data_IF_038575999319
#
_entry.id   IF_038575999319
#
_cell.length_a   1.000
_cell.length_b   1.000
_cell.length_c   1.000
_cell.angle_alpha   90.00
_cell.angle_beta   90.00
_cell.angle_gamma   90.00
#
_symmetry.space_group_name_H-M   'P 1'
#
loop_
_entity.id
_entity.type
_entity.pdbx_description
1 polymer ?
#
# COMPACT_ATOMS: atom_id res chain seq x y z
N UNK A 1 4.73 1.53 42.78
CA UNK A 1 3.15 1.54 43.86
C UNK A 1 3.71 3.08 44.59
N UNK A 2 2.13 3.67 44.24
CA UNK A 2 1.74 4.72 44.91
C UNK A 2 2.47 5.92 45.27
N UNK A 3 3.16 6.71 44.62
CA UNK A 3 3.45 8.07 45.00
C UNK A 3 2.09 9.42 45.13
N UNK A 4 2.26 9.80 46.24
CA UNK A 4 1.08 10.63 47.10
C UNK A 4 0.56 11.52 46.49
N UNK A 5 -0.57 11.82 46.40
CA UNK A 5 -1.34 12.87 46.41
C UNK A 5 -0.97 13.66 47.29
N UNK A 6 -0.86 15.25 48.05
CA UNK A 6 -1.31 15.65 49.11
C UNK A 6 -1.43 16.91 48.36
N UNK A 7 -2.15 17.71 48.34
CA UNK A 7 -2.82 19.42 48.06
C UNK A 7 -2.38 20.45 49.32
N UNK A 8 -1.77 21.39 49.38
CA UNK A 8 -1.40 22.08 50.44
C UNK A 8 -1.48 23.59 50.12
N UNK A 9 -3.21 24.01 50.48
CA UNK A 9 -3.37 25.72 49.96
C UNK A 9 -2.62 26.47 50.87
N UNK A 10 -1.60 27.19 50.77
CA UNK A 10 -1.22 28.34 51.55
C UNK A 10 -1.58 29.38 51.25
N UNK A 11 -2.83 29.92 51.56
CA UNK A 11 -3.24 31.24 51.95
C UNK A 11 -2.56 31.91 52.96
N UNK A 12 -1.47 33.01 52.31
CA UNK A 12 -1.00 34.31 53.02
C UNK A 12 -1.49 35.44 53.09
N UNK A 13 -2.47 35.59 54.06
CA UNK A 13 -3.07 37.00 54.18
C UNK A 13 -2.10 38.23 54.04
N UNK A 14 -2.26 38.84 53.12
CA UNK A 14 -1.43 40.30 53.29
C UNK A 14 -2.23 41.38 52.95
N UNK A 15 -2.93 42.14 54.30
CA UNK A 15 -3.62 43.02 54.49
C UNK A 15 -2.51 44.40 54.38
N UNK A 16 -2.49 45.14 53.52
CA UNK A 16 -2.34 46.79 53.06
C UNK A 16 -3.23 47.61 52.31
N UNK A 17 -3.95 48.33 53.85
CA UNK A 17 -4.85 49.32 53.07
C UNK A 17 -4.17 50.34 51.92
N UNK A 18 -4.41 50.60 50.66
CA UNK A 18 -4.24 51.67 49.88
C UNK A 18 -5.70 52.03 49.11
N UNK A 19 -6.05 53.03 49.05
CA UNK A 19 -7.27 53.18 48.09
C UNK A 19 -6.56 54.00 46.66
N UNK A 20 -6.62 53.42 45.80
CA UNK A 20 -6.07 53.39 44.93
C UNK A 20 -6.58 52.87 43.59
N UNK A 21 -7.37 53.29 42.42
CA UNK A 21 -8.34 53.07 41.67
C UNK A 21 -7.59 52.46 41.06
N UNK A 22 -7.49 50.96 41.18
CA UNK A 22 -6.48 49.88 40.16
C UNK A 22 -7.41 49.50 38.72
N UNK A 23 -7.06 50.96 37.60
CA UNK A 23 -7.78 50.23 36.56
C UNK A 23 -6.89 48.86 35.99
N UNK A 24 -7.85 47.93 35.94
CA UNK A 24 -7.68 46.34 35.37
C UNK A 24 -7.60 46.63 33.75
N UNK A 25 -6.21 46.98 33.32
CA UNK A 25 -5.45 46.96 32.25
C UNK A 25 -5.56 45.24 31.39
N UNK A 26 -6.39 44.92 30.87
CA UNK A 26 -6.69 43.39 30.60
C UNK A 26 -4.77 43.76 29.93
N UNK A 27 -4.35 42.68 29.84
CA UNK A 27 -2.82 42.27 29.99
C UNK A 27 -3.10 41.03 28.49
N UNK A 28 -3.47 41.87 27.34
CA UNK A 28 -3.79 41.26 25.99
C UNK A 28 -2.32 40.62 26.17
N UNK A 29 -1.72 39.13 26.66
CA UNK A 29 -0.80 38.56 26.11
C UNK A 29 -0.70 38.02 24.58
N UNK A 30 0.37 39.27 24.03
CA UNK A 30 0.44 38.98 22.54
C UNK A 30 1.30 37.44 22.39
N UNK A 31 0.50 36.77 21.79
CA UNK A 31 1.13 35.41 21.44
C UNK A 31 1.90 35.78 20.39
N UNK A 32 3.29 35.63 20.79
CA UNK A 32 4.49 36.04 19.73
C UNK A 32 3.49 34.53 18.71
N UNK A 33 3.65 35.06 17.41
CA UNK A 33 3.37 33.63 16.10
C UNK A 33 4.76 32.80 16.08
N UNK A 34 5.24 32.37 17.48
CA UNK A 34 6.52 31.17 17.24
C UNK A 34 6.04 30.34 16.21
N UNK A 35 6.29 30.29 15.20
CA UNK A 35 7.23 28.92 14.14
C UNK A 35 6.34 28.03 13.55
N UNK A 36 6.41 28.01 12.44
CA UNK A 36 6.76 26.97 11.45
C UNK A 36 5.47 25.42 12.00
N UNK A 37 4.53 25.52 11.20
CA UNK A 37 3.67 24.37 11.20
C UNK A 37 3.91 22.86 10.75
N UNK A 38 4.44 22.21 12.17
CA UNK A 38 4.44 21.19 12.22
C UNK A 38 3.29 20.53 12.20
N UNK A 39 2.64 19.92 11.64
CA UNK A 39 1.55 18.82 11.32
C UNK A 39 2.02 18.04 12.36
N UNK A 40 1.15 17.60 13.39
CA UNK A 40 1.15 16.25 14.25
C UNK A 40 0.03 15.45 13.65
N UNK A 41 0.43 14.33 13.46
CA UNK A 41 -0.59 13.50 12.49
C UNK A 41 -0.96 12.83 13.76
N UNK A 42 -2.16 12.01 13.84
CA UNK A 42 -2.84 11.08 14.03
C UNK A 42 -4.05 9.85 13.88
N UNK A 43 -4.50 8.99 14.26
CA UNK A 43 -5.40 7.81 13.20
C UNK A 43 -6.09 8.36 12.07
N UNK A 44 -6.73 9.56 12.59
CA UNK A 44 -7.77 9.99 11.66
C UNK A 44 -7.03 10.55 9.95
N UNK A 45 -5.47 11.02 10.44
CA UNK A 45 -5.14 12.03 9.12
C UNK A 45 -4.96 11.28 8.15
N UNK A 46 -5.08 9.86 8.04
CA UNK A 46 -5.24 8.91 6.45
C UNK A 46 -6.51 9.60 6.04
N UNK A 47 -7.78 9.94 6.43
CA UNK A 47 -9.44 9.87 6.08
C UNK A 47 -9.14 11.41 4.93
N UNK A 48 -7.86 12.49 5.53
CA UNK A 48 -8.16 13.66 4.57
C UNK A 48 -7.18 13.41 3.31
N UNK A 49 -5.63 12.65 3.56
CA UNK A 49 -4.69 12.69 3.65
C UNK A 49 -4.38 11.61 2.06
N UNK A 50 -4.94 10.32 2.31
CA UNK A 50 -5.11 9.41 1.53
C UNK A 50 -6.08 9.41 0.46
N UNK A 51 -5.73 9.15 -0.86
CA UNK A 51 -6.52 8.90 -1.71
C UNK A 51 -7.68 7.97 -1.85
N UNK A 52 -9.11 8.49 -2.58
CA UNK A 52 -9.96 6.72 -2.24
C UNK A 52 -9.47 5.68 -2.84
N UNK A 53 -8.85 6.09 -4.01
CA UNK A 53 -8.36 4.83 -4.69
C UNK A 53 -6.95 4.25 -4.38
N UNK A 54 -6.54 4.81 -3.60
CA UNK A 54 -5.67 3.68 -3.03
C UNK A 54 -5.66 2.79 -2.16
N UNK A 55 -5.35 1.68 -2.93
CA UNK A 55 -5.10 0.17 -2.53
C UNK A 55 -4.40 -0.16 -1.33
N UNK A 56 -3.22 0.56 -1.40
CA UNK A 56 -2.36 -0.08 -0.48
C UNK A 56 -1.73 1.57 0.39
N UNK A 57 -2.37 1.56 1.42
CA UNK A 57 -1.52 2.82 2.13
C UNK A 57 -1.10 2.60 3.87
N UNK A 58 0.08 3.69 4.27
CA UNK A 58 0.28 3.61 5.43
C UNK A 58 -0.71 4.74 6.39
N UNK A 59 -0.85 4.73 7.35
CA UNK A 59 -2.11 5.60 7.93
C UNK A 59 -1.25 6.67 8.89
N UNK A 60 -0.02 6.30 9.22
CA UNK A 60 1.27 7.21 9.70
C UNK A 60 2.06 5.97 11.23
N UNK A 61 0.80 4.70 11.41
CA UNK A 61 1.37 4.29 12.03
C UNK A 61 1.42 2.19 11.60
N UNK A 62 0.63 2.09 10.40
CA UNK A 62 0.00 1.10 10.37
C UNK A 62 0.11 0.69 8.50
N UNK A 63 0.89 -0.24 8.04
CA UNK A 63 0.22 -0.61 6.60
C UNK A 63 -1.14 -1.66 6.61
N UNK A 64 -1.87 -0.50 5.71
CA UNK A 64 -3.15 -1.36 5.37
C UNK A 64 -3.13 -1.46 3.87
N UNK A 65 -4.36 -2.47 3.87
CA UNK A 65 -4.48 -2.81 2.56
C UNK A 65 -6.01 -2.64 2.18
N UNK A 66 -6.98 -1.88 1.11
CA UNK A 66 -8.31 -1.83 0.61
C UNK A 66 -8.66 -3.41 0.13
N UNK A 67 -9.90 -3.95 0.40
CA UNK A 67 -10.44 -5.25 -0.29
C UNK A 67 -11.55 -4.61 -1.06
N UNK A 68 -11.35 -4.91 -2.49
CA UNK A 68 -12.30 -4.29 -3.46
C UNK A 68 -13.75 -5.01 -3.07
N UNK A 69 -14.89 -4.45 -2.43
CA UNK A 69 -16.08 -4.64 -1.76
C UNK A 69 -16.39 -4.87 -0.57
N UNK A 70 -14.96 -4.14 0.28
CA UNK A 70 -15.29 -4.06 1.53
C UNK A 70 -15.18 -2.78 1.85
N UNK A 71 -15.73 -2.21 2.88
CA UNK A 71 -15.63 -0.95 3.89
C UNK A 71 -14.50 -0.92 4.37
N UNK A 72 -13.96 -2.16 4.92
CA UNK A 72 -13.04 -1.69 5.88
C UNK A 72 -11.84 -2.27 5.61
N UNK A 73 -10.63 -1.45 5.55
CA UNK A 73 -9.09 -1.95 5.14
C UNK A 73 -8.73 -2.86 6.27
N UNK A 74 -8.26 -3.55 5.88
CA UNK A 74 -7.17 -4.65 6.48
C UNK A 74 -5.75 -4.26 6.76
N UNK A 75 -5.06 -4.14 8.27
CA UNK A 75 -3.89 -3.10 8.39
C UNK A 75 -3.14 -4.02 9.15
N UNK A 76 -2.18 -3.70 9.33
CA UNK A 76 -1.19 -4.39 10.50
C UNK A 76 -1.59 -3.52 11.42
N UNK A 77 -1.76 -4.38 12.68
CA UNK A 77 -2.15 -4.14 14.32
C UNK A 77 -1.20 -3.42 15.04
N UNK A 78 -0.14 -2.70 14.37
CA UNK A 78 1.35 -2.38 15.38
C UNK A 78 0.70 -1.24 16.32
N UNK A 79 1.30 -0.74 17.59
CA UNK A 79 1.33 0.61 18.22
C UNK A 79 2.59 1.28 17.68
N UNK A 80 1.89 2.26 18.00
CA UNK A 80 3.04 3.11 17.73
C UNK A 80 3.04 4.80 18.84
N UNK A 81 3.87 5.17 19.46
CA UNK A 81 3.65 6.06 20.38
C UNK A 81 3.14 7.66 19.38
N UNK A 82 4.11 7.38 18.24
CA UNK A 82 3.96 9.08 17.80
C UNK A 82 3.04 8.76 16.13
N UNK A 83 2.28 9.23 15.49
CA UNK A 83 2.10 8.93 13.88
C UNK A 83 3.16 9.58 13.27
N UNK A 84 3.31 8.78 12.09
CA UNK A 84 4.17 9.99 11.17
C UNK A 84 3.02 10.55 9.99
N UNK A 85 3.46 10.43 8.80
CA UNK A 85 2.58 11.33 7.87
C UNK A 85 1.78 10.39 6.81
N UNK A 86 0.63 10.19 6.91
CA UNK A 86 0.22 8.79 6.31
C UNK A 86 0.41 9.04 4.76
N UNK A 87 0.75 7.82 3.97
CA UNK A 87 0.67 8.11 2.49
C UNK A 87 0.59 7.08 2.11
N UNK A 88 0.22 7.27 0.49
CA UNK A 88 -0.13 6.31 -0.22
C UNK A 88 0.99 5.39 -0.78
N UNK A 89 1.19 3.71 -0.73
CA UNK A 89 2.57 2.90 -0.53
C UNK A 89 1.89 2.52 -2.71
N UNK A 90 0.58 2.64 -3.27
CA UNK A 90 0.67 2.17 -4.72
C UNK A 90 1.22 2.99 -5.23
N UNK A 91 2.07 2.41 -6.33
CA UNK A 91 3.58 2.61 -6.85
C UNK A 91 2.62 3.79 -7.87
N UNK A 92 3.00 5.34 -7.93
CA UNK A 92 2.39 5.65 -9.20
C UNK A 92 2.50 5.05 -10.31
N UNK A 93 1.45 4.57 -10.29
CA UNK A 93 1.08 4.62 -12.21
C UNK A 93 0.92 5.87 -12.21
N UNK A 94 1.92 6.36 -12.48
CA UNK A 94 1.73 7.72 -13.49
C UNK A 94 0.63 7.64 -14.41
N UNK A 95 -0.41 7.92 -14.15
CA UNK A 95 -1.97 8.07 -15.01
C UNK A 95 -1.13 7.73 -16.40
N UNK A 96 -1.62 6.30 -17.18
CA UNK A 96 -1.26 7.19 -18.56
C UNK A 96 -2.60 7.78 -18.52
N UNK A 97 -2.27 8.90 -19.31
CA UNK A 97 -3.20 9.83 -19.49
C UNK A 97 -4.14 9.69 -20.97
N UNK A 98 -4.64 8.37 -20.60
CA UNK A 98 -5.54 7.46 -21.53
C UNK A 98 -6.28 6.68 -20.59
N UNK A 99 -6.93 7.41 -19.97
CA UNK A 99 -8.38 6.85 -20.09
C UNK A 99 -8.88 6.88 -20.98
N UNK A 100 -9.17 5.85 -21.91
CA UNK A 100 -10.11 5.84 -22.90
C UNK A 100 -11.50 6.52 -22.56
N UNK A 101 -11.63 7.57 -22.88
CA UNK A 101 -12.97 8.11 -23.31
C UNK A 101 -13.41 7.36 -23.78
N UNK A 102 -14.23 6.98 -23.25
CA UNK A 102 -15.83 5.53 -23.78
C UNK A 102 -16.73 6.88 -23.89
N UNK A 103 -16.81 7.60 -25.60
CA UNK A 103 -17.99 8.04 -25.41
C UNK A 103 -18.89 7.40 -26.82
N UNK A 104 -19.95 6.90 -26.07
CA UNK A 104 -21.03 6.12 -26.80
C UNK A 104 -22.44 6.28 -25.55
N UNK A 105 -23.60 6.73 -26.75
CA UNK A 105 -24.88 6.89 -25.79
C UNK A 105 -25.59 5.00 -26.26
N UNK A 106 -26.26 4.93 -24.60
CA UNK A 106 -26.62 3.30 -24.24
C UNK A 106 -27.01 2.29 -25.47
N UNK A 107 -25.62 2.07 -26.52
CA UNK A 107 -26.60 -0.07 -26.60
C UNK A 107 -24.77 -0.48 -26.92
N UNK A 108 -24.10 -0.72 -26.54
CA UNK A 108 -23.14 -1.45 -26.48
C UNK A 108 -21.45 -0.98 -26.78
N UNK A 109 -20.82 -0.50 -25.41
CA UNK A 109 -19.29 -0.19 -25.47
C UNK A 109 -18.90 -1.32 -26.30
N UNK A 110 -18.03 -1.14 -27.48
CA UNK A 110 -16.94 -1.92 -27.78
C UNK A 110 -15.91 -1.05 -27.31
N UNK A 111 -14.98 -1.30 -26.72
CA UNK A 111 -13.79 -0.69 -25.97
C UNK A 111 -12.67 -1.42 -26.84
N UNK A 112 -12.19 -0.44 -27.73
CA UNK A 112 -10.71 -1.26 -28.21
C UNK A 112 -10.12 -0.76 -27.57
N UNK A 113 -9.70 -1.86 -26.66
CA UNK A 113 -8.58 -2.09 -25.80
C UNK A 113 -7.04 -1.54 -26.69
N UNK A 114 -6.32 -0.55 -26.87
CA UNK A 114 -4.78 -0.27 -27.46
C UNK A 114 -3.78 -1.62 -27.08
N UNK A 115 -3.34 -1.61 -28.08
CA UNK A 115 -2.00 -3.01 -27.74
C UNK A 115 -1.18 -2.90 -26.56
N UNK A 116 -1.46 -3.48 -25.46
CA UNK A 116 -0.73 -3.78 -24.45
C UNK A 116 0.99 -3.67 -24.86
N UNK A 117 1.66 -2.75 -24.36
CA UNK A 117 2.89 -2.80 -24.85
C UNK A 117 4.06 -3.51 -23.90
N UNK A 118 4.58 -4.69 -24.46
CA UNK A 118 5.56 -5.49 -24.03
C UNK A 118 4.96 -6.71 -23.57
N UNK A 119 5.69 -7.63 -24.61
CA UNK A 119 4.83 -8.89 -24.82
C UNK A 119 5.31 -10.02 -23.47
N UNK A 120 4.89 -9.81 -22.61
CA UNK A 120 5.07 -11.01 -22.39
C UNK A 120 3.58 -11.93 -22.81
N UNK A 121 4.54 -13.09 -23.61
CA UNK A 121 3.50 -13.57 -24.78
C UNK A 121 2.96 -14.97 -23.36
N UNK A 122 1.80 -14.07 -23.65
CA UNK A 122 0.55 -15.17 -22.78
C UNK A 122 0.45 -16.58 -23.48
N UNK A 123 0.70 -17.84 -23.23
CA UNK A 123 0.56 -18.99 -23.45
C UNK A 123 -0.19 -19.50 -23.28
N UNK A 124 -1.41 -20.83 -23.84
CA UNK A 124 -1.99 -21.95 -23.32
C UNK A 124 -0.94 -22.80 -22.27
N UNK A 125 -1.90 -22.79 -21.31
CA UNK A 125 -0.95 -24.10 -19.96
C UNK A 125 -0.78 -25.46 -21.02
N UNK A 126 -0.95 -25.59 -22.64
CA UNK A 126 -1.18 -26.82 -22.99
C UNK A 126 0.37 -26.61 -23.61
N UNK A 127 0.49 -25.41 -24.42
CA UNK A 127 1.70 -24.96 -24.70
C UNK A 127 2.85 -24.85 -23.37
N UNK A 128 2.75 -24.65 -23.03
CA UNK A 128 3.86 -24.18 -21.28
C UNK A 128 4.21 -25.80 -21.01
N UNK A 129 3.63 -26.53 -21.18
CA UNK A 129 3.75 -27.73 -20.66
C UNK A 129 4.55 -28.60 -22.10
N UNK A 130 4.38 -28.30 -23.12
CA UNK A 130 4.73 -28.67 -24.18
C UNK A 130 6.31 -27.79 -24.11
N UNK A 131 6.35 -26.62 -24.35
CA UNK A 131 7.60 -25.98 -23.58
C UNK A 131 9.00 -26.74 -22.46
N UNK A 132 8.27 -26.66 -21.16
CA UNK A 132 9.02 -27.56 -20.30
C UNK A 132 9.03 -29.02 -20.96
N UNK A 133 8.09 -29.60 -21.19
CA UNK A 133 8.79 -31.07 -21.86
C UNK A 133 10.03 -31.29 -22.92
N UNK A 134 9.73 -30.11 -23.75
CA UNK A 134 10.88 -29.82 -24.28
C UNK A 134 12.02 -30.12 -24.03
N UNK A 135 12.66 -29.24 -23.08
CA UNK A 135 13.56 -28.90 -22.35
C UNK A 135 14.09 -27.49 -23.17
N UNK A 136 13.14 -26.65 -23.17
CA UNK A 136 13.31 -25.39 -23.64
C UNK A 136 13.31 -24.33 -22.53
N UNK A 137 12.51 -24.35 -21.65
CA UNK A 137 12.73 -23.82 -20.45
C UNK A 137 14.43 -23.66 -19.53
N UNK A 138 14.74 -22.68 -19.76
CA UNK A 138 15.68 -21.45 -19.04
C UNK A 138 15.75 -22.08 -17.36
N UNK A 139 14.53 -21.44 -17.12
CA UNK A 139 13.96 -20.06 -15.90
C UNK A 139 12.35 -20.74 -15.70
N UNK A 140 12.00 -21.21 -14.74
CA UNK A 140 10.58 -21.09 -14.72
C UNK A 140 10.38 -20.65 -12.90
N UNK A 141 9.63 -20.36 -13.01
CA UNK A 141 9.26 -19.30 -11.71
C UNK A 141 7.45 -19.21 -11.37
N UNK A 142 6.83 -19.28 -10.16
CA UNK A 142 5.67 -19.10 -9.94
C UNK A 142 5.34 -18.04 -8.84
N UNK A 143 4.23 -17.05 -8.95
CA UNK A 143 4.23 -16.24 -7.79
C UNK A 143 2.87 -16.71 -7.08
N UNK A 144 2.67 -16.12 -6.25
CA UNK A 144 1.35 -16.34 -4.82
C UNK A 144 0.10 -16.15 -5.52
N UNK A 145 0.21 -15.16 -7.08
CA UNK A 145 -1.15 -14.94 -8.14
C UNK A 145 -1.25 -15.96 -8.72
N UNK A 146 -0.56 -17.02 -8.35
CA UNK A 146 -0.80 -18.12 -9.81
C UNK A 146 -0.37 -17.91 -11.06
N UNK A 147 0.37 -16.99 -11.38
CA UNK A 147 1.00 -16.86 -12.09
C UNK A 147 2.40 -17.72 -12.47
N UNK A 148 2.61 -18.33 -13.46
CA UNK A 148 3.89 -19.30 -14.30
C UNK A 148 4.50 -17.85 -15.26
N UNK A 149 5.89 -17.82 -15.03
CA UNK A 149 6.94 -17.12 -15.75
C UNK A 149 7.96 -18.26 -16.58
N UNK A 150 8.24 -18.68 -17.72
CA UNK A 150 8.85 -19.42 -18.05
C UNK A 150 9.92 -18.37 -19.14
N UNK A 151 11.24 -18.90 -18.91
CA UNK A 151 12.45 -17.86 -19.65
C UNK A 151 12.74 -19.09 -20.60
N UNK A 152 12.85 -18.76 -22.00
CA UNK A 152 13.50 -19.75 -22.76
C UNK A 152 14.86 -18.87 -23.56
N UNK A 153 15.56 -19.12 -24.55
CA UNK A 153 16.35 -18.95 -25.38
C UNK A 153 15.92 -17.87 -26.55
N UNK A 154 14.35 -18.05 -26.53
CA UNK A 154 13.68 -17.44 -27.88
C UNK A 154 12.62 -16.09 -27.13
N UNK A 155 12.63 -16.01 -25.86
CA UNK A 155 11.73 -15.36 -25.00
C UNK A 155 11.43 -15.12 -23.54
N UNK A 156 10.43 -14.64 -23.22
CA UNK A 156 9.65 -14.70 -22.02
C UNK A 156 8.35 -15.10 -22.27
N UNK A 157 7.84 -16.01 -21.75
CA UNK A 157 5.84 -16.32 -21.79
C UNK A 157 5.40 -16.54 -20.07
N UNK A 158 4.74 -16.53 -20.14
CA UNK A 158 3.48 -16.53 -19.04
C UNK A 158 2.40 -16.91 -19.42
N UNK A 159 2.13 -17.84 -18.22
CA UNK A 159 0.44 -18.96 -18.00
C UNK A 159 -0.17 -18.18 -16.26
N UNK A 160 -0.78 -19.06 -16.75
CA UNK A 160 -1.49 -19.34 -15.23
C UNK A 160 -2.46 -20.89 -14.80
N UNK A 161 -1.50 -21.33 -13.97
CA UNK A 161 -1.51 -22.75 -13.53
C UNK A 161 -2.59 -22.68 -11.84
N UNK A 162 -2.98 -23.70 -11.56
CA UNK A 162 -4.07 -23.73 -10.07
C UNK A 162 -3.53 -24.07 -9.37
N UNK A 163 -2.21 -24.63 -9.45
CA UNK A 163 -1.14 -24.97 -7.99
C UNK A 163 0.61 -25.30 -8.40
N UNK A 164 1.52 -24.93 -7.72
CA UNK A 164 2.81 -24.91 -8.01
C UNK A 164 2.67 -26.49 -8.34
N UNK A 165 1.77 -27.68 -7.64
CA UNK A 165 2.36 -28.90 -7.56
C UNK A 165 2.37 -29.64 -9.17
N UNK A 166 1.29 -29.03 -9.59
CA UNK A 166 0.97 -29.10 -11.34
C UNK A 166 2.42 -28.62 -12.20
N UNK A 167 2.57 -28.01 -11.83
CA UNK A 167 4.17 -27.47 -12.52
C UNK A 167 5.13 -28.19 -12.43
N UNK A 168 4.97 -28.83 -10.88
CA UNK A 168 6.59 -29.56 -10.91
C UNK A 168 6.09 -30.71 -10.91
N UNK A 169 4.62 -31.31 -11.31
CA UNK A 169 4.79 -32.94 -12.18
C UNK A 169 5.26 -32.72 -13.60
N UNK A 170 5.02 -31.29 -14.24
CA UNK A 170 5.38 -31.38 -15.53
C UNK A 170 6.41 -31.63 -15.57
N UNK A 171 7.63 -30.85 -14.65
CA UNK A 171 9.06 -30.52 -14.62
C UNK A 171 9.74 -31.82 -14.26
N UNK A 172 8.81 -32.73 -12.96
CA UNK A 172 9.67 -34.21 -12.48
C UNK A 172 9.33 -34.91 -14.03
N UNK A 173 8.41 -35.08 -14.59
CA UNK A 173 8.46 -35.41 -16.25
C UNK A 173 8.90 -35.55 -17.60
N UNK A 174 9.53 -34.38 -17.48
CA UNK A 174 10.53 -33.81 -18.16
C UNK A 174 11.90 -34.35 -18.02
N UNK A 175 12.45 -35.16 -17.14
CA UNK A 175 13.45 -35.70 -16.51
C UNK A 175 15.43 -34.84 -16.90
N UNK A 176 16.14 -35.61 -17.69
CA UNK A 176 17.47 -35.29 -18.14
C UNK A 176 17.03 -34.13 -18.90
N UNK A 177 16.21 -33.74 -20.02
CA UNK A 177 16.34 -32.11 -20.60
C UNK A 177 16.12 -30.95 -19.34
N UNK A 178 15.26 -31.33 -18.51
CA UNK A 178 15.17 -30.01 -17.48
C UNK A 178 16.09 -30.33 -16.45
N UNK A 179 16.72 -30.88 -16.23
CA UNK A 179 17.91 -31.27 -15.38
C UNK A 179 18.47 -29.67 -14.48
N UNK A 180 19.24 -28.71 -15.54
CA UNK A 180 19.30 -27.30 -15.45
C UNK A 180 18.78 -26.67 -15.55
N UNK A 181 17.23 -26.48 -15.42
CA UNK A 181 16.44 -25.74 -15.48
C UNK A 181 16.59 -25.13 -13.99
N UNK A 182 16.12 -23.89 -13.78
CA UNK A 182 16.06 -22.84 -12.55
C UNK A 182 14.42 -23.08 -12.21
N UNK A 183 13.90 -23.47 -11.01
CA UNK A 183 13.04 -23.29 -10.40
C UNK A 183 13.31 -22.48 -9.14
N UNK A 184 11.87 -21.55 -9.61
CA UNK A 184 11.76 -20.80 -8.00
C UNK A 184 10.87 -20.28 -7.70
N UNK A 185 10.28 -19.95 -6.90
CA UNK A 185 8.85 -19.89 -5.87
C UNK A 185 8.74 -19.23 -5.09
N UNK A 186 7.98 -17.76 -5.45
CA UNK A 186 7.41 -16.61 -4.18
C UNK A 186 6.77 -16.98 -3.10
#
# INVERSE_FOLDING_TARGET
MKNRLQIGFGVLFGILLGTGIALFFPTEEVQAPSGENKHTFNAESRKKLIPEDCQTFFDGCNTCYKTPGEEEAGCTEMFCATYQAPKCLDEEVKSPEYLPSCEGDEEMIQCSLPPMPLELQRISREEAKKLILEGKVKSLFQAHSLQVNLTTEEGSFTTQEPKIDEVWKVWKACGSPCAQMQLATE
#
